data_IF_631085608536
#
_entry.id   IF_631085608536
#
_cell.length_a   1.000
_cell.length_b   1.000
_cell.length_c   1.000
_cell.angle_alpha   90.00
_cell.angle_beta   90.00
_cell.angle_gamma   90.00
#
_symmetry.space_group_name_H-M   'P 1'
#
loop_
_entity.id
_entity.type
_entity.pdbx_description
1 polymer ?
#
# COMPACT_ATOMS: atom_id res chain seq x y z
N UNK A 1 -3.70 1.72 -8.95
CA UNK A 1 -3.10 2.58 -7.64
C UNK A 1 -3.67 1.79 -6.23
N UNK A 2 -2.78 1.91 -5.26
CA UNK A 2 -2.74 1.26 -3.96
C UNK A 2 -3.18 2.38 -3.02
N UNK A 3 -3.61 2.86 -2.01
CA UNK A 3 -3.52 4.09 -1.05
C UNK A 3 -3.96 3.98 0.14
N UNK A 4 -3.34 3.80 1.09
CA UNK A 4 -3.80 4.14 2.30
C UNK A 4 -3.17 5.24 3.23
N UNK A 5 -4.69 5.37 3.99
CA UNK A 5 -4.37 6.41 4.93
C UNK A 5 -4.41 6.23 6.54
N UNK A 6 -3.36 6.86 7.95
CA UNK A 6 -3.50 6.65 8.95
C UNK A 6 -4.82 6.51 10.06
N UNK A 7 -6.05 7.94 9.43
CA UNK A 7 -6.99 7.79 10.25
C UNK A 7 -8.27 7.08 10.20
N UNK A 8 -8.42 6.94 8.55
CA UNK A 8 -9.34 5.85 8.65
C UNK A 8 -8.68 4.74 7.86
N UNK A 9 -8.40 3.63 7.89
CA UNK A 9 -7.93 2.08 6.83
C UNK A 9 -9.40 2.43 5.75
N UNK A 10 -9.09 4.02 4.91
CA UNK A 10 -9.48 3.77 3.67
C UNK A 10 -8.18 3.25 2.70
N UNK A 11 -8.25 1.63 2.28
CA UNK A 11 -7.73 1.21 1.40
C UNK A 11 -8.57 1.31 0.03
N UNK A 12 -7.81 1.66 -1.35
CA UNK A 12 -8.14 1.52 -2.06
C UNK A 12 -7.73 0.62 -3.55
N UNK A 13 -7.79 0.28 -4.11
CA UNK A 13 -7.18 -0.27 -5.27
C UNK A 13 -8.28 0.37 -6.70
N UNK A 14 -7.52 1.38 -7.06
CA UNK A 14 -8.08 1.75 -8.25
C UNK A 14 -7.32 1.74 -9.93
N UNK A 15 -8.36 1.15 -10.39
CA UNK A 15 -7.96 1.52 -12.00
C UNK A 15 -7.47 2.88 -12.63
N UNK A 16 -6.57 3.53 -12.40
CA UNK A 16 -6.72 4.89 -12.35
C UNK A 16 -5.91 5.20 -14.04
N UNK A 17 -7.08 5.61 -14.52
CA UNK A 17 -6.89 6.21 -15.96
C UNK A 17 -5.71 7.49 -16.63
N UNK A 18 -4.85 7.37 -16.89
CA UNK A 18 -4.20 8.55 -17.02
C UNK A 18 -4.53 9.72 -17.11
N UNK A 19 -5.91 9.90 -16.76
CA UNK A 19 -7.13 11.26 -16.71
C UNK A 19 -6.99 11.45 -15.13
N UNK A 20 -7.09 10.64 -14.32
CA UNK A 20 -7.37 10.14 -12.93
C UNK A 20 -6.33 10.21 -12.01
N UNK A 21 -4.94 10.38 -12.49
CA UNK A 21 -3.71 10.84 -11.75
C UNK A 21 -3.04 11.80 -12.45
N UNK A 22 -2.57 12.59 -11.08
CA UNK A 22 -1.60 13.97 -11.39
C UNK A 22 -0.52 13.53 -11.05
N UNK A 23 0.61 13.39 -11.39
CA UNK A 23 2.01 13.20 -11.43
C UNK A 23 3.02 15.08 -11.81
N UNK A 24 3.75 15.15 -10.75
CA UNK A 24 4.86 16.07 -10.97
C UNK A 24 6.05 15.46 -11.83
N UNK A 25 7.00 16.76 -12.39
CA UNK A 25 8.00 16.71 -13.20
C UNK A 25 8.87 15.02 -13.35
N UNK A 26 9.11 14.70 -11.53
CA UNK A 26 9.36 13.76 -11.67
C UNK A 26 8.69 12.44 -11.51
N UNK A 27 7.75 12.34 -11.56
CA UNK A 27 6.51 11.38 -11.85
C UNK A 27 6.86 10.65 -10.47
N UNK A 28 6.08 11.26 -9.45
CA UNK A 28 5.63 10.87 -8.09
C UNK A 28 4.07 11.10 -8.28
N UNK A 29 2.99 10.84 -7.38
CA UNK A 29 1.81 11.02 -7.67
C UNK A 29 1.31 12.60 -6.57
N UNK A 30 0.92 13.41 -7.29
CA UNK A 30 0.44 14.44 -6.61
C UNK A 30 -0.72 14.49 -5.99
N UNK A 31 -1.80 14.15 -7.18
CA UNK A 31 -3.63 14.53 -6.96
C UNK A 31 -4.00 12.97 -7.06
N UNK A 32 -4.91 12.76 -6.96
CA UNK A 32 -6.00 11.58 -7.71
C UNK A 32 -7.36 12.24 -7.38
N UNK A 33 -8.07 12.08 -9.04
CA UNK A 33 -9.61 12.17 -8.70
C UNK A 33 -10.18 11.27 -9.60
N UNK A 34 -11.33 10.71 -9.09
CA UNK A 34 -11.83 9.81 -10.11
C UNK A 34 -13.38 9.94 -9.72
N UNK A 35 -13.74 11.30 -9.41
CA UNK A 35 -15.01 11.21 -9.08
C UNK A 35 -15.07 11.14 -7.68
N UNK A 36 -15.56 9.65 -7.38
CA UNK A 36 -15.74 9.42 -6.34
C UNK A 36 -14.72 9.47 -4.90
N UNK A 37 -13.49 9.54 -5.35
CA UNK A 37 -12.18 9.40 -4.66
C UNK A 37 -11.26 10.97 -5.04
N UNK A 38 -11.19 11.91 -4.41
CA UNK A 38 -10.41 12.81 -4.58
C UNK A 38 -9.57 12.99 -3.53
N UNK A 39 -8.13 12.91 -3.92
CA UNK A 39 -6.76 13.12 -2.98
C UNK A 39 -5.73 14.33 -3.92
N UNK A 40 -4.99 14.65 -2.82
CA UNK A 40 -4.44 15.97 -3.58
C UNK A 40 -3.02 15.94 -2.01
N UNK A 41 -1.90 15.93 -2.86
CA UNK A 41 -1.04 16.12 -1.41
C UNK A 41 -0.86 17.88 -0.88
N UNK A 42 -1.63 18.63 -1.84
CA UNK A 42 -1.62 19.81 -1.25
C UNK A 42 0.08 20.60 -0.71
N UNK A 43 -0.31 21.14 0.65
CA UNK A 43 1.24 21.60 1.20
C UNK A 43 2.05 20.44 2.08
N UNK A 44 1.68 19.30 1.91
CA UNK A 44 2.79 18.27 2.37
C UNK A 44 3.29 17.48 1.08
N UNK A 45 4.44 16.94 2.57
CA UNK A 45 5.78 16.39 1.43
C UNK A 45 5.67 15.39 1.08
N UNK A 46 6.73 14.91 -0.09
CA UNK A 46 6.27 13.69 -0.63
C UNK A 46 7.63 12.61 -0.27
N UNK A 47 7.61 11.84 0.32
CA UNK A 47 9.22 11.13 0.82
C UNK A 47 8.99 9.88 0.50
N UNK A 48 10.07 8.89 1.19
CA UNK A 48 10.26 7.84 0.62
C UNK A 48 9.63 7.34 -0.54
N UNK A 49 10.03 8.22 -1.60
CA UNK A 49 9.95 7.86 -2.60
C UNK A 49 11.10 6.99 -3.22
N UNK A 50 10.27 6.18 -4.57
CA UNK A 50 11.43 5.28 -5.31
C UNK A 50 10.50 4.98 -6.15
N UNK A 51 11.37 3.86 -7.40
CA UNK A 51 10.40 3.53 -8.67
C UNK A 51 11.72 2.06 -8.95
N UNK A 52 10.91 1.21 -9.76
CA UNK A 52 11.72 -0.01 -10.26
C UNK A 52 10.98 -0.14 -11.75
N UNK A 53 11.64 -0.41 -12.34
CA UNK A 53 12.08 -0.79 -14.15
C UNK A 53 10.90 -2.17 -14.05
N UNK A 54 9.96 -2.67 -14.46
CA UNK A 54 9.03 -3.66 -14.36
C UNK A 54 8.20 -4.00 -16.15
N UNK A 55 8.59 -4.79 -16.89
CA UNK A 55 8.71 -4.63 -18.30
C UNK A 55 8.07 -3.85 -19.19
N UNK A 56 9.05 -2.79 -19.02
CA UNK A 56 8.65 -2.15 -19.98
C UNK A 56 7.67 -0.43 -19.66
N UNK A 57 7.45 -1.10 -18.17
CA UNK A 57 6.82 -0.30 -17.19
C UNK A 57 7.49 0.25 -16.20
N UNK A 58 7.16 1.40 -14.75
CA UNK A 58 7.80 1.33 -13.91
C UNK A 58 6.90 1.28 -12.71
N UNK A 59 7.24 0.79 -11.61
CA UNK A 59 6.55 0.47 -10.33
C UNK A 59 6.98 1.47 -9.61
N UNK A 60 6.20 2.75 -9.30
CA UNK A 60 6.59 3.66 -8.04
C UNK A 60 5.73 3.80 -6.83
N UNK A 61 6.21 4.14 -5.79
CA UNK A 61 5.80 4.69 -4.68
C UNK A 61 6.33 5.85 -3.83
N UNK A 62 5.89 6.14 -2.86
CA UNK A 62 6.12 7.25 -2.10
C UNK A 62 4.95 7.24 -0.78
N UNK A 63 4.77 8.19 -0.02
CA UNK A 63 4.55 8.84 1.09
C UNK A 63 3.92 10.28 1.02
N UNK A 64 3.04 10.37 0.98
CA UNK A 64 2.62 12.40 1.24
C UNK A 64 3.15 12.37 2.91
N UNK A 65 3.54 13.27 3.67
CA UNK A 65 3.68 13.47 4.89
C UNK A 65 3.73 14.59 5.04
N UNK A 66 2.74 14.69 6.18
CA UNK A 66 2.25 15.86 7.00
C UNK A 66 1.14 16.67 7.05
N UNK A 67 0.52 18.16 7.15
CA UNK A 67 -0.46 18.66 7.19
C UNK A 67 -0.86 18.85 5.59
N UNK A 68 -1.72 18.96 5.32
CA UNK A 68 -2.06 19.95 3.88
C UNK A 68 -2.46 18.73 2.58
N UNK A 69 -1.93 17.40 3.12
CA UNK A 69 -2.81 16.64 2.24
C UNK A 69 -3.80 16.29 2.38
N UNK A 70 -5.01 15.90 1.56
CA UNK A 70 -6.67 15.52 2.03
C UNK A 70 -6.84 14.41 0.88
N UNK A 71 -7.63 13.63 1.60
CA UNK A 71 -8.27 12.58 0.72
C UNK A 71 -9.96 12.75 1.30
N UNK A 72 -10.82 12.87 0.26
CA UNK A 72 -12.57 13.01 0.23
C UNK A 72 -12.80 11.77 -0.49
N UNK A 73 -13.74 10.29 0.30
CA UNK A 73 -14.33 9.76 -0.87
C UNK A 73 -15.66 9.37 -0.34
N UNK A 74 -16.49 9.52 -1.61
CA UNK A 74 -17.61 9.34 -1.50
C UNK A 74 -18.00 7.69 -1.17
N UNK A 75 -19.23 8.03 -0.28
CA UNK A 75 -19.44 5.81 0.16
C UNK A 75 -20.41 5.50 -0.85
N UNK A 76 -21.27 4.69 -1.26
CA UNK A 76 -22.05 4.20 -2.01
C UNK A 76 -23.57 4.87 -1.76
N UNK A 77 -23.86 5.43 0.06
CA UNK A 77 -24.74 5.93 0.44
C UNK A 77 -25.06 7.29 0.11
N UNK A 78 -23.76 7.81 -0.23
CA UNK A 78 -23.66 9.62 -0.38
C UNK A 78 -22.93 10.07 0.46
N UNK A 79 -22.54 9.63 1.43
CA UNK A 79 -21.51 10.11 2.37
C UNK A 79 -19.97 10.23 1.95
N UNK A 80 -19.53 11.59 2.90
CA UNK A 80 -17.99 11.58 2.33
C UNK A 80 -17.43 11.11 3.25
N UNK A 81 -16.47 10.41 3.63
CA UNK A 81 -15.40 10.40 4.17
C UNK A 81 -14.37 11.34 3.60
N UNK A 82 -13.60 11.65 4.60
CA UNK A 82 -12.51 13.06 4.76
C UNK A 82 -11.22 12.41 5.43
N UNK A 83 -10.28 12.78 4.80
CA UNK A 83 -9.30 12.79 5.86
C UNK A 83 -8.34 13.83 5.42
N UNK A 84 -7.90 14.47 6.51
CA UNK A 84 -7.51 16.28 6.34
C UNK A 84 -6.02 16.22 6.84
N UNK A 85 -4.58 15.47 5.93
CA UNK A 85 -3.76 15.51 6.95
C UNK A 85 -3.05 14.43 7.06
N UNK A 86 -2.19 14.10 7.96
CA UNK A 86 -1.72 12.47 7.82
C UNK A 86 -0.68 12.11 6.63
N UNK A 87 -0.34 10.85 7.05
CA UNK A 87 0.70 9.94 6.19
C UNK A 87 -0.22 9.54 5.25
N UNK A 88 -0.01 9.57 3.68
CA UNK A 88 -0.76 8.54 2.63
C UNK A 88 0.26 7.88 2.16
N UNK A 89 0.08 6.42 1.65
CA UNK A 89 0.97 5.92 1.07
C UNK A 89 0.58 5.40 -0.43
N UNK A 90 1.26 5.52 -1.56
CA UNK A 90 0.75 5.21 -2.66
C UNK A 90 1.34 4.17 -2.86
N UNK A 91 1.17 3.72 -4.06
CA UNK A 91 1.44 2.38 -5.23
C UNK A 91 1.25 2.50 -6.59
N UNK A 92 1.78 2.90 -7.32
CA UNK A 92 1.29 2.64 -8.80
C UNK A 92 2.26 2.71 -9.92
N UNK A 93 1.65 1.50 -10.73
CA UNK A 93 2.12 0.87 -12.11
C UNK A 93 1.34 0.35 -13.05
N UNK A 94 1.88 -0.20 -13.72
CA UNK A 94 0.59 -0.96 -14.91
C UNK A 94 0.35 -1.86 -14.45
N UNK A 95 -0.59 -2.55 -14.62
CA UNK A 95 -1.10 -3.73 -14.22
C UNK A 95 -0.65 -4.76 -15.35
N UNK A 96 -0.23 -5.90 -14.68
CA UNK A 96 0.08 -7.29 -15.60
C UNK A 96 -1.24 -7.11 -16.68
N UNK A 97 -0.46 -7.71 -17.75
CA UNK A 97 -1.40 -7.74 -18.95
C UNK A 97 -1.95 -9.22 -18.93
N UNK A 98 -0.77 -10.36 -18.48
CA UNK A 98 -0.64 -11.97 -18.30
C UNK A 98 -0.63 -12.51 -17.28
N UNK A 99 -0.99 -13.36 -16.45
CA UNK A 99 -0.25 -13.74 -15.19
C UNK A 99 0.38 -15.59 -15.88
N UNK A 100 1.25 -15.67 -15.40
CA UNK A 100 1.00 -17.44 -15.66
C UNK A 100 0.46 -18.30 -14.67
N UNK A 101 -0.35 -19.08 -15.74
CA UNK A 101 -1.38 -19.85 -15.68
C UNK A 101 -1.00 -21.32 -14.45
N UNK A 102 0.11 -21.90 -13.85
CA UNK A 102 1.15 -22.17 -13.06
C UNK A 102 2.31 -21.70 -12.45
N UNK A 103 2.77 -22.76 -12.03
CA UNK A 103 3.79 -23.07 -11.01
C UNK A 103 4.03 -22.22 -10.29
N UNK A 104 4.91 -22.30 -9.18
CA UNK A 104 5.09 -21.23 -8.26
C UNK A 104 6.37 -19.94 -8.58
N UNK A 105 6.34 -18.68 -8.42
CA UNK A 105 7.15 -17.93 -8.27
C UNK A 105 7.30 -17.10 -6.74
N UNK A 106 8.65 -16.70 -6.60
CA UNK A 106 8.58 -16.03 -5.47
C UNK A 106 9.28 -14.75 -5.97
N UNK A 107 8.59 -13.31 -4.98
CA UNK A 107 9.02 -12.36 -5.02
C UNK A 107 9.63 -11.70 -4.13
N UNK A 108 10.78 -10.98 -3.96
CA UNK A 108 11.33 -10.52 -2.79
C UNK A 108 11.24 -8.70 -2.88
N UNK A 109 11.22 -7.91 -1.82
CA UNK A 109 10.77 -6.72 -2.37
C UNK A 109 11.78 -5.67 -2.58
N UNK A 110 11.58 -4.88 -2.85
CA UNK A 110 12.20 -4.36 -4.22
C UNK A 110 12.59 -2.86 -3.73
N UNK A 111 11.38 -2.45 -2.42
CA UNK A 111 11.17 -0.88 -2.32
C UNK A 111 9.82 -0.80 -1.63
N UNK A 112 9.81 0.35 -0.97
CA UNK A 112 8.36 0.92 -0.42
C UNK A 112 8.81 1.58 0.52
N UNK A 113 7.69 2.52 1.08
CA UNK A 113 7.58 3.34 1.83
C UNK A 113 7.78 2.73 3.65
N UNK A 114 8.10 3.53 4.33
CA UNK A 114 8.48 3.54 5.80
C UNK A 114 6.84 3.27 6.41
N UNK A 115 6.99 1.99 7.05
CA UNK A 115 4.95 1.75 7.71
C UNK A 115 5.18 3.34 8.91
N UNK A 116 3.81 3.58 8.51
CA UNK A 116 3.16 4.28 9.48
C UNK A 116 2.20 3.63 10.57
N UNK A 117 2.23 4.41 12.15
CA UNK A 117 1.24 4.12 13.65
C UNK A 117 -0.21 5.00 12.95
N UNK A 118 -1.10 4.43 12.93
CA UNK A 118 -2.00 5.50 12.48
C UNK A 118 -2.93 5.89 13.89
N UNK A 119 -2.54 5.27 15.04
CA UNK A 119 -2.94 5.89 16.21
C UNK A 119 -1.83 7.10 16.61
N UNK A 120 -0.67 6.40 16.23
CA UNK A 120 0.63 7.92 17.20
C UNK A 120 1.16 8.87 16.18
N UNK A 121 1.05 8.27 14.99
CA UNK A 121 1.59 8.90 13.48
C UNK A 121 3.00 8.37 13.26
N UNK A 122 3.30 7.96 14.34
CA UNK A 122 4.92 7.46 14.16
C UNK A 122 5.23 6.35 12.88
N UNK A 123 6.52 7.01 12.40
CA UNK A 123 7.13 6.20 10.89
C UNK A 123 8.53 4.96 11.81
N UNK A 124 7.77 4.18 11.49
CA UNK A 124 9.17 2.93 11.26
C UNK A 124 9.90 2.08 10.66
N UNK A 125 10.26 1.47 10.88
CA UNK A 125 11.36 1.16 9.68
C UNK A 125 10.68 -0.68 8.70
N UNK A 126 11.08 -0.44 8.45
CA UNK A 126 11.29 -2.36 7.52
C UNK A 126 11.69 -3.39 8.25
N UNK A 127 11.72 -3.98 8.67
CA UNK A 127 13.21 -4.29 10.03
C UNK A 127 13.41 -5.80 8.97
N UNK A 128 12.25 -6.40 8.21
CA UNK A 128 12.41 -7.57 7.23
C UNK A 128 11.28 -7.29 5.98
N UNK A 129 11.56 -7.62 4.77
CA UNK A 129 11.02 -7.27 3.75
C UNK A 129 10.10 -8.68 3.51
N UNK A 130 10.12 -9.33 3.85
CA UNK A 130 9.78 -10.75 3.95
C UNK A 130 9.70 -11.41 2.19
N UNK A 131 9.19 -12.59 2.44
CA UNK A 131 9.09 -13.08 0.86
C UNK A 131 7.57 -13.19 0.39
N UNK A 132 7.15 -12.88 -0.76
CA UNK A 132 5.95 -13.35 -1.73
C UNK A 132 6.16 -14.11 -2.26
N UNK A 133 5.33 -15.53 -1.82
CA UNK A 133 5.31 -16.56 -3.01
C UNK A 133 3.71 -16.63 -3.88
N UNK A 134 3.87 -16.87 -4.82
CA UNK A 134 2.85 -16.85 -5.55
C UNK A 134 2.62 -17.89 -6.26
N UNK A 135 1.62 -18.92 -6.06
CA UNK A 135 1.30 -20.21 -6.24
C UNK A 135 0.01 -19.93 -7.07
N UNK A 136 0.36 -20.06 -8.85
CA UNK A 136 -0.73 -20.06 -9.45
C UNK A 136 -1.15 -20.60 -9.72
N UNK A 137 -0.87 -22.40 -9.61
CA UNK A 137 -1.67 -23.81 -10.12
C UNK A 137 -2.88 -23.59 -9.21
N UNK A 138 -2.86 -23.25 -7.69
CA UNK A 138 -3.78 -23.25 -6.84
C UNK A 138 -4.38 -22.19 -6.14
N UNK A 139 -3.97 -20.78 -7.50
CA UNK A 139 -4.40 -19.62 -6.93
C UNK A 139 -4.07 -18.85 -5.45
N UNK A 140 -3.16 -19.09 -5.26
CA UNK A 140 -2.42 -18.79 -3.72
C UNK A 140 -1.17 -17.70 -3.72
N UNK A 141 -2.03 -17.25 -3.11
CA UNK A 141 -0.57 -15.86 -2.17
C UNK A 141 -0.12 -16.03 -1.06
N UNK A 142 1.34 -16.49 -0.58
CA UNK A 142 1.43 -16.57 0.45
C UNK A 142 2.87 -15.60 0.81
N UNK A 143 2.86 -14.90 1.53
CA UNK A 143 3.29 -13.94 2.51
C UNK A 143 4.22 -14.65 3.67
N UNK A 144 5.58 -14.20 3.89
CA UNK A 144 6.40 -14.92 4.51
C UNK A 144 7.24 -14.11 5.14
N UNK A 145 6.64 -13.89 6.58
CA UNK A 145 7.83 -13.08 7.36
C UNK A 145 7.81 -11.39 6.78
N UNK A 146 6.80 -10.68 6.89
CA UNK A 146 7.41 -9.25 6.51
C UNK A 146 7.23 -8.73 8.20
N UNK A 147 8.28 -7.69 8.44
CA UNK A 147 8.70 -6.98 9.57
C UNK A 147 8.76 -6.09 9.73
N UNK A 148 7.74 -5.33 10.34
CA UNK A 148 8.08 -3.46 10.82
C UNK A 148 8.09 -3.63 11.65
N UNK A 149 9.12 -2.47 12.03
CA UNK A 149 9.29 -1.56 13.68
C UNK A 149 8.90 -0.28 13.63
N UNK A 150 8.51 -0.31 14.71
CA UNK A 150 8.53 0.97 15.47
C UNK A 150 9.26 1.31 16.75
N UNK A 151 9.24 2.06 17.44
CA UNK A 151 10.56 2.77 18.75
C UNK A 151 10.28 1.22 19.95
N UNK A 152 9.34 0.85 20.61
CA UNK A 152 8.96 -0.08 21.11
C UNK A 152 8.35 -1.42 20.73
N UNK A 153 8.22 -1.92 19.77
CA UNK A 153 7.30 -2.97 19.42
C UNK A 153 8.01 -3.33 18.17
N UNK A 154 8.43 -4.48 17.52
CA UNK A 154 8.28 -5.27 16.08
C UNK A 154 7.18 -5.99 16.03
N UNK A 155 6.42 -5.77 14.73
CA UNK A 155 5.36 -6.48 14.13
C UNK A 155 5.79 -7.66 13.23
N UNK A 156 5.73 -8.72 13.66
CA UNK A 156 5.82 -9.82 12.21
C UNK A 156 4.86 -9.90 11.70
N UNK A 157 4.80 -9.96 10.54
CA UNK A 157 3.45 -10.46 9.24
C UNK A 157 3.48 -11.60 8.61
N UNK A 158 2.15 -12.43 8.17
CA UNK A 158 2.57 -13.32 7.35
C UNK A 158 1.26 -13.83 7.22
N UNK A 159 0.81 -15.04 6.48
CA UNK A 159 0.01 -16.16 5.94
C UNK A 159 -0.12 -16.18 4.79
N UNK A 160 -1.66 -16.61 4.20
CA UNK A 160 -1.71 -16.89 2.79
C UNK A 160 -3.28 -15.84 2.59
N UNK A 161 -3.58 -16.26 0.91
CA UNK A 161 -4.24 -15.31 0.62
C UNK A 161 -4.44 -15.87 -0.87
N UNK A 162 -6.15 -15.75 -0.74
CA UNK A 162 -6.22 -16.25 -2.37
C UNK A 162 -5.88 -15.42 -3.76
N UNK A 163 -5.50 -15.82 -4.68
CA UNK A 163 -5.05 -14.72 -6.18
C UNK A 163 -6.64 -14.48 -6.95
N UNK A 164 -6.57 -13.88 -6.86
CA UNK A 164 -8.26 -13.60 -7.68
C UNK A 164 -7.80 -12.28 -9.02
N UNK A 165 -7.32 -13.32 -9.97
CA UNK A 165 -6.78 -12.36 -11.37
C UNK A 165 -5.69 -11.54 -11.01
N UNK A 166 -5.19 -10.66 -11.16
CA UNK A 166 -3.96 -9.93 -11.14
C UNK A 166 -4.64 -9.26 -9.53
N UNK A 167 -5.04 -9.89 -8.53
CA UNK A 167 -5.24 -9.54 -7.12
C UNK A 167 -5.36 -10.37 -6.20
N UNK A 168 -5.36 -9.41 -5.18
CA UNK A 168 -5.29 -10.60 -4.11
C UNK A 168 -6.08 -10.01 -3.04
N UNK A 169 -6.71 -11.29 -2.36
CA UNK A 169 -7.28 -10.70 -1.06
C UNK A 169 -7.37 -11.95 0.47
N UNK A 170 -6.47 -11.20 1.72
CA UNK A 170 -6.51 -12.07 3.15
C UNK A 170 -7.80 -12.69 3.40
N UNK A 171 -8.73 -12.15 2.76
CA UNK A 171 -10.37 -12.44 3.21
C UNK A 171 -10.46 -12.35 4.94
N UNK A 172 -9.30 -12.25 5.66
CA UNK A 172 -9.30 -11.78 7.31
C UNK A 172 -8.92 -13.21 7.84
N UNK A 173 -9.10 -14.63 7.33
CA UNK A 173 -8.68 -15.22 7.73
C UNK A 173 -7.54 -16.02 7.33
N UNK A 174 -6.86 -15.75 6.69
CA UNK A 174 -5.48 -16.33 6.02
C UNK A 174 -4.32 -15.27 6.58
N UNK A 175 -4.29 -14.11 7.05
CA UNK A 175 -3.22 -13.24 7.44
C UNK A 175 -3.03 -13.42 8.71
N UNK A 176 -1.77 -13.58 9.60
CA UNK A 176 -1.11 -13.38 11.07
C UNK A 176 -0.18 -12.23 11.06
N UNK A 177 -0.63 -11.88 12.53
CA UNK A 177 0.63 -10.66 12.86
C UNK A 177 0.64 -11.05 14.55
N UNK A 178 1.79 -11.29 14.91
CA UNK A 178 2.60 -10.94 16.15
C UNK A 178 3.14 -9.73 16.21
N UNK A 179 3.03 -9.66 17.59
CA UNK A 179 3.77 -8.52 18.35
C UNK A 179 4.93 -8.62 19.50
N UNK A 180 6.00 -8.27 19.24
CA UNK A 180 7.28 -8.34 20.35
C UNK A 180 7.50 -6.89 20.48
N UNK A 181 7.93 -6.84 22.02
CA UNK A 181 8.53 -5.83 22.52
C UNK A 181 7.31 -4.71 23.35
N UNK A 182 7.91 -3.78 24.12
CA UNK A 182 7.25 -2.98 25.66
C UNK A 182 6.29 -2.53 24.95
N UNK A 183 5.76 -2.10 23.56
CA UNK A 183 4.25 -1.65 23.67
C UNK A 183 3.44 -2.43 22.73
N UNK A 184 3.93 -3.96 23.00
CA UNK A 184 2.63 -4.59 22.61
C UNK A 184 1.68 -5.10 23.73
N UNK A 185 0.46 -4.63 23.79
CA UNK A 185 -0.85 -5.16 24.75
C UNK A 185 -0.89 -6.87 24.22
N UNK A 186 -0.77 -7.60 25.41
CA UNK A 186 -1.40 -8.82 25.43
C UNK A 186 -3.08 -8.87 24.79
#
# INVERSE_FOLDING_TARGET
AIVSSDEATIEFAVNLGPDHAQLDPTGRLVAINTGTLVASVGTASIVDTGSKPSGGAALNWGRWEGPGSTIAQQLPNGAVVRNDGGNLHYIYGVVASELPTAGIVEYAPVGGTRPTDSATGEVGNLVSGGRVAVNFTIAQVTLNSLQVGFNNATYTMGGTASLLGPLFSTGGAGATATCTGSACQP
#
